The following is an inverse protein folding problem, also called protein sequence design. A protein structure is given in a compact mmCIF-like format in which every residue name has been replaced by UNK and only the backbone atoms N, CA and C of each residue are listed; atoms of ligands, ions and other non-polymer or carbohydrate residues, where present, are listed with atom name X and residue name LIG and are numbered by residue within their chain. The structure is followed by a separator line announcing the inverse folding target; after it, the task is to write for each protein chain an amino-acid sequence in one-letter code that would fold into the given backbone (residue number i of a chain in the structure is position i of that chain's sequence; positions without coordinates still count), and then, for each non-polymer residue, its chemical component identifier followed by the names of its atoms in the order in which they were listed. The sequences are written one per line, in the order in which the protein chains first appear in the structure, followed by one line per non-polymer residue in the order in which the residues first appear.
data_IF_811754015749
#
_entry.id   IF_811754015749
#
_cell.length_a   1.000
_cell.length_b   1.000
_cell.length_c   1.000
_cell.angle_alpha   90.00
_cell.angle_beta   90.00
_cell.angle_gamma   90.00
#
_symmetry.space_group_name_H-M   'P 1'
#
loop_
_entity.id
_entity.type
_entity.pdbx_description
1 polymer ?
#
# COMPACT_ATOMS: atom_id res chain seq x y z
N UNK A 1 4.00 -27.10 -4.55
CA UNK A 1 4.93 -26.32 -4.79
C UNK A 1 5.50 -24.54 -4.81
N UNK A 2 4.52 -24.01 -6.03
CA UNK A 2 4.40 -22.71 -6.48
C UNK A 2 3.41 -22.10 -5.34
N UNK A 3 2.11 -22.54 -4.51
CA UNK A 3 1.48 -21.61 -3.55
C UNK A 3 2.62 -21.09 -2.62
N UNK A 4 3.31 -21.18 -2.30
CA UNK A 4 3.99 -20.88 -0.99
C UNK A 4 4.90 -19.56 -1.93
N UNK A 5 5.30 -19.66 -2.87
CA UNK A 5 5.94 -18.12 -3.30
C UNK A 5 4.84 -17.42 -3.52
N UNK A 6 3.73 -16.94 -3.07
CA UNK A 6 2.48 -16.55 -3.68
C UNK A 6 2.08 -15.68 -2.49
N UNK A 7 2.30 -16.91 -1.49
CA UNK A 7 1.81 -16.70 -0.19
C UNK A 7 3.07 -15.70 0.75
N UNK A 8 4.30 -15.31 0.20
CA UNK A 8 5.10 -15.15 0.94
C UNK A 8 5.18 -13.67 0.35
N UNK A 9 4.91 -13.20 -1.10
CA UNK A 9 4.86 -11.92 -1.46
C UNK A 9 3.83 -11.56 -0.84
N UNK A 10 2.62 -12.12 -0.90
CA UNK A 10 1.49 -11.20 0.46
C UNK A 10 1.52 -11.20 1.68
N UNK A 11 2.66 -11.55 2.30
CA UNK A 11 2.89 -11.33 3.46
C UNK A 11 3.82 -10.53 3.49
N UNK A 12 4.73 -10.25 2.60
CA UNK A 12 5.81 -9.23 1.94
C UNK A 12 5.27 -8.25 1.99
N UNK A 13 4.08 -8.17 1.44
CA UNK A 13 2.93 -6.74 0.91
C UNK A 13 2.84 -6.30 2.15
N UNK A 14 1.74 -7.79 3.12
CA UNK A 14 1.38 -6.89 4.26
C UNK A 14 2.53 -6.42 4.77
N UNK A 15 3.14 -6.73 5.62
CA UNK A 15 4.30 -6.11 6.56
C UNK A 15 4.64 -4.39 6.08
N UNK A 16 4.85 -4.84 4.30
CA UNK A 16 5.10 -2.86 4.05
C UNK A 16 4.30 -1.91 4.03
N UNK A 17 3.08 -2.45 4.27
CA UNK A 17 1.40 -2.11 4.84
C UNK A 17 1.57 -1.51 5.79
N UNK A 18 1.75 -2.30 7.04
CA UNK A 18 1.73 -2.42 8.07
C UNK A 18 2.59 -1.26 8.53
N UNK A 19 4.46 -1.50 7.94
CA UNK A 19 5.23 -0.40 8.56
C UNK A 19 5.05 0.97 8.14
N UNK A 20 4.51 0.80 6.77
CA UNK A 20 3.99 2.50 6.13
C UNK A 20 2.76 3.12 7.39
N UNK A 21 1.81 2.18 7.76
CA UNK A 21 1.42 2.62 8.76
C UNK A 21 1.73 3.31 10.01
N UNK A 22 2.60 2.33 10.55
CA UNK A 22 3.64 3.05 12.16
C UNK A 22 4.42 4.45 11.63
N UNK A 23 4.80 4.64 10.51
CA UNK A 23 6.37 5.53 10.18
C UNK A 23 5.92 6.86 9.15
N UNK A 24 6.23 7.63 10.00
CA UNK A 24 6.05 9.20 9.21
C UNK A 24 6.69 9.19 7.84
N UNK A 25 5.14 9.71 6.93
CA UNK A 25 5.79 9.75 5.81
C UNK A 25 6.68 10.97 4.81
N UNK A 26 6.45 11.69 5.50
CA UNK A 26 7.25 13.11 5.42
C UNK A 26 7.70 13.92 6.53
N UNK A 27 8.31 14.80 6.38
CA UNK A 27 8.70 15.90 7.13
C UNK A 27 8.05 17.51 6.60
N UNK A 28 7.49 18.52 6.97
CA UNK A 28 7.41 19.90 6.39
C UNK A 28 8.20 20.59 7.42
N UNK A 29 9.24 21.61 6.74
CA UNK A 29 10.28 22.32 7.20
C UNK A 29 9.18 23.97 7.24
N UNK A 30 9.17 24.49 8.42
CA UNK A 30 8.39 25.90 8.25
C UNK A 30 9.22 26.83 7.21
N UNK A 31 8.77 27.71 6.89
CA UNK A 31 9.17 28.75 6.21
C UNK A 31 9.85 30.05 6.94
N UNK A 32 10.23 29.38 8.19
CA UNK A 32 10.08 30.31 9.43
C UNK A 32 10.83 29.49 10.47
N UNK A 33 11.15 30.34 11.46
CA UNK A 33 11.44 30.06 12.79
C UNK A 33 10.30 29.04 13.64
N UNK A 34 10.54 27.76 13.13
CA UNK A 34 9.33 26.82 13.47
C UNK A 34 9.90 25.49 13.80
N UNK A 35 8.51 24.47 14.66
CA UNK A 35 9.46 23.11 14.80
C UNK A 35 8.66 22.44 13.59
N UNK A 36 9.45 21.45 12.84
CA UNK A 36 9.29 20.47 11.89
C UNK A 36 7.84 19.41 12.04
N UNK A 37 6.98 19.81 11.17
CA UNK A 37 5.72 19.33 11.03
C UNK A 37 5.75 18.18 10.66
N UNK A 38 5.51 16.30 11.19
CA UNK A 38 5.66 15.11 10.95
C UNK A 38 4.57 14.90 10.31
N UNK A 39 4.51 14.44 8.95
CA UNK A 39 2.90 14.10 7.54
C UNK A 39 3.18 12.29 8.11
N UNK A 40 1.96 12.03 8.86
CA UNK A 40 1.49 10.49 8.84
C UNK A 40 0.49 10.31 8.33
N UNK A 41 0.22 8.97 7.93
CA UNK A 41 -0.90 8.64 6.96
C UNK A 41 -2.74 8.84 8.46
N UNK A 42 -2.31 9.17 8.87
CA UNK A 42 -3.31 9.53 9.72
C UNK A 42 -3.65 10.66 9.80
N UNK A 43 -2.73 11.80 9.22
CA UNK A 43 -2.72 13.33 9.45
C UNK A 43 -1.33 13.66 9.78
N UNK A 44 -1.43 15.70 9.76
CA UNK A 44 -0.50 15.60 10.14
C UNK A 44 -0.22 16.40 11.36
N UNK A 45 0.90 16.00 11.94
CA UNK A 45 1.44 16.41 13.13
C UNK A 45 2.06 17.82 13.23
N UNK A 46 1.51 18.38 13.94
CA UNK A 46 2.20 20.21 14.21
C UNK A 46 1.74 20.66 15.20
N UNK A 47 2.42 21.63 16.02
CA UNK A 47 2.09 22.18 16.98
C UNK A 47 1.74 21.48 18.44
N UNK A 48 2.18 20.32 19.06
CA UNK A 48 1.23 19.43 19.49
C UNK A 48 0.02 19.14 19.36
N UNK A 49 -0.82 19.01 18.18
CA UNK A 49 -2.14 18.55 17.58
C UNK A 49 -2.02 17.91 16.37
N UNK A 50 -3.07 17.04 15.92
CA UNK A 50 -3.12 16.62 14.47
C UNK A 50 -4.37 17.08 14.00
N UNK A 51 -4.16 17.41 12.46
CA UNK A 51 -4.62 17.81 11.53
C UNK A 51 -5.17 16.08 11.16
N UNK A 52 -5.98 16.04 11.05
CA UNK A 52 -6.58 14.65 10.92
C UNK A 52 -7.26 14.78 9.08
N UNK A 53 -6.35 13.95 8.69
CA UNK A 53 -6.38 13.44 7.31
C UNK A 53 -6.81 12.15 7.05
N UNK A 54 -7.52 11.26 7.34
CA UNK A 54 -7.46 9.87 7.46
C UNK A 54 -7.94 9.07 6.20
N UNK A 55 -7.92 10.02 5.19
CA UNK A 55 -7.84 8.88 3.83
C UNK A 55 -6.73 8.02 3.04
N UNK A 56 -5.82 8.54 3.31
CA UNK A 56 -4.55 8.09 3.41
C UNK A 56 -4.78 6.59 4.64
N UNK A 57 -4.80 6.72 5.70
CA UNK A 57 -4.73 5.64 6.50
C UNK A 57 -5.75 4.59 6.21
N UNK A 58 -7.47 5.04 5.94
CA UNK A 58 -8.43 3.91 5.60
C UNK A 58 -7.87 3.28 4.24
N UNK A 59 -7.36 3.96 3.34
CA UNK A 59 -6.91 2.94 2.33
C UNK A 59 -5.80 1.94 2.46
N UNK A 60 -5.24 2.42 3.03
CA UNK A 60 -3.74 1.31 3.49
C UNK A 60 -4.25 0.36 4.42
N UNK A 61 -5.54 0.69 5.46
CA UNK A 61 -6.10 -0.32 6.61
C UNK A 61 -6.87 -1.29 5.58
N UNK A 62 -7.87 -1.15 4.89
CA UNK A 62 -8.38 -1.47 3.00
C UNK A 62 -7.68 -2.47 2.58
N UNK A 63 -6.44 -1.91 2.44
CA UNK A 63 -5.63 -3.23 1.32
C UNK A 63 -4.96 -3.95 2.38
N UNK A 64 -4.47 -3.75 3.55
CA UNK A 64 -4.30 -4.81 5.02
C UNK A 64 -5.46 -5.67 4.45
N UNK A 65 -6.43 -5.71 4.92
CA UNK A 65 -7.38 -6.26 5.30
C UNK A 65 -7.72 -7.16 4.06
N UNK A 66 -8.15 -6.26 2.91
CA UNK A 66 -7.97 -7.07 1.56
C UNK A 66 -7.22 -8.42 1.42
N UNK A 67 -5.47 -7.89 1.69
CA UNK A 67 -4.00 -8.69 2.12
C UNK A 67 -4.45 -9.75 2.52
N UNK A 68 -4.98 -9.68 3.92
CA UNK A 68 -4.84 -10.90 4.69
C UNK A 68 -5.96 -11.36 4.46
N UNK A 69 -7.13 -11.32 4.21
CA UNK A 69 -8.52 -11.89 2.94
C UNK A 69 -7.51 -12.87 2.12
N UNK A 70 -6.77 -12.43 1.42
CA UNK A 70 -6.31 -13.21 0.16
C UNK A 70 -5.16 -14.48 0.24
N UNK A 71 -5.17 -14.28 1.65
CA UNK A 71 -3.81 -15.24 1.95
C UNK A 71 -4.70 -16.72 1.73
N UNK A 72 -5.95 -16.66 2.91
CA UNK A 72 -6.71 -17.95 3.35
C UNK A 72 -8.03 -18.29 1.79
N UNK A 73 -7.40 -17.86 0.37
CA UNK A 73 -8.33 -17.76 -0.66
C UNK A 73 -8.02 -18.44 -1.92
N UNK A 74 -6.77 -19.82 -1.50
CA UNK A 74 -5.63 -20.26 -2.53
C UNK A 74 -6.49 -21.19 -2.97
N UNK A 75 -7.86 -21.69 -2.34
CA UNK A 75 -8.58 -22.42 -3.18
C UNK A 75 -9.12 -21.83 -4.23
N UNK A 76 -9.57 -20.59 -3.91
CA UNK A 76 -10.06 -19.29 -5.19
C UNK A 76 -9.56 -18.52 -5.73
N UNK A 77 -8.61 -18.88 -6.61
CA UNK A 77 -7.31 -18.19 -7.64
C UNK A 77 -8.58 -17.20 -7.93
N UNK A 78 -9.49 -17.31 -8.93
CA UNK A 78 -10.18 -16.31 -9.39
C UNK A 78 -10.31 -15.11 -8.58
N UNK A 79 -10.96 -15.53 -7.09
CA UNK A 79 -11.51 -14.26 -6.13
C UNK A 79 -9.50 -13.87 -5.79
N UNK A 80 -8.91 -14.73 -5.64
CA UNK A 80 -7.74 -14.31 -5.07
C UNK A 80 -6.97 -12.99 -6.16
N UNK A 81 -7.08 -13.26 -7.54
CA UNK A 81 -6.35 -12.46 -8.51
C UNK A 81 -7.42 -11.38 -8.54
N UNK A 82 -8.31 -10.98 -8.30
CA UNK A 82 -9.71 -10.18 -8.18
C UNK A 82 -9.21 -8.98 -6.90
N UNK A 83 -8.68 -9.52 -5.83
CA UNK A 83 -8.49 -8.73 -4.77
C UNK A 83 -7.14 -8.43 -5.00
N UNK A 84 -5.72 -9.10 -5.71
CA UNK A 84 -4.42 -8.46 -6.07
C UNK A 84 -5.17 -7.11 -6.46
N UNK A 85 -5.56 -7.37 -7.85
CA UNK A 85 -5.51 -6.18 -8.53
C UNK A 85 -6.64 -5.04 -8.11
N UNK A 86 -7.55 -5.36 -6.86
CA UNK A 86 -8.00 -4.60 -6.59
C UNK A 86 -6.95 -3.42 -5.39
N UNK A 87 -6.19 -4.43 -4.77
CA UNK A 87 -4.88 -3.75 -3.88
C UNK A 87 -4.04 -2.82 -4.81
N UNK A 88 -4.12 -3.22 -6.42
CA UNK A 88 -2.73 -2.46 -6.97
C UNK A 88 -3.74 -1.42 -7.69
N UNK A 89 -4.84 -1.11 -7.60
CA UNK A 89 -5.65 0.34 -7.88
C UNK A 89 -6.16 0.91 -6.46
N UNK A 90 -5.90 -0.01 -5.46
CA UNK A 90 -5.87 1.59 -3.87
C UNK A 90 -4.32 1.85 -4.12
N UNK A 91 -3.50 0.89 -4.33
CA UNK A 91 -1.97 1.75 -4.26
C UNK A 91 -1.47 3.07 -5.20
N UNK A 92 -2.25 2.45 -6.11
CA UNK A 92 -2.12 4.11 -7.21
C UNK A 92 -3.27 5.36 -6.91
N UNK A 93 -4.52 5.02 -5.84
CA UNK A 93 -5.56 5.52 -5.25
C UNK A 93 -4.59 6.55 -4.34
N UNK A 94 -3.94 5.70 -3.04
CA UNK A 94 -3.07 6.13 -2.57
C UNK A 94 -2.12 7.33 -2.69
N UNK A 95 -0.89 6.95 -4.16
CA UNK A 95 0.08 7.58 -4.70
C UNK A 95 -0.74 9.15 -4.98
N UNK A 96 -2.23 8.83 -5.74
CA UNK A 96 -2.97 10.32 -6.10
C UNK A 96 -2.79 11.04 -5.36
N UNK A 97 -3.37 10.31 -3.70
CA UNK A 97 -4.12 11.34 -2.74
C UNK A 97 -2.86 11.82 -1.94
N UNK A 98 -1.60 11.23 -1.43
CA UNK A 98 -0.70 11.37 -1.12
C UNK A 98 0.20 12.81 -2.35
N UNK A 99 0.38 12.65 -3.19
CA UNK A 99 0.95 13.63 -4.49
C UNK A 99 -0.11 14.68 -4.22
N UNK A 100 -1.52 14.70 -3.82
CA UNK A 100 -2.30 15.82 -3.90
C UNK A 100 -2.22 16.52 -2.53
N UNK A 101 -1.84 15.64 -1.43
CA UNK A 101 -1.70 16.49 -0.11
C UNK A 101 -0.43 17.10 0.04
N UNK A 102 1.05 17.05 -0.79
CA UNK A 102 1.86 17.40 -0.79
C UNK A 102 2.15 18.70 -2.09
N UNK A 103 1.58 18.52 -2.97
CA UNK A 103 1.42 19.64 -4.29
C UNK A 103 0.45 20.55 -3.62
N UNK A 104 -0.99 20.31 -3.23
CA UNK A 104 -1.90 21.62 -2.80
C UNK A 104 -1.80 21.76 -1.39
N UNK A 105 -1.85 20.61 -0.70
CA UNK A 105 -2.55 21.11 1.25
C UNK A 105 -1.36 21.60 1.65
N UNK A 106 -0.08 20.97 1.41
CA UNK A 106 1.17 21.23 2.29
C UNK A 106 1.95 22.99 1.47
N UNK A 107 1.50 23.38 0.31
CA UNK A 107 2.39 24.28 -0.61
C UNK A 107 2.92 25.38 -0.22
N UNK A 108 1.86 25.92 0.88
CA UNK A 108 1.71 27.35 1.84
C UNK A 108 2.78 27.07 3.10
N UNK A 109 3.07 25.80 3.72
CA UNK A 109 3.51 25.34 4.71
C UNK A 109 4.91 25.67 5.27
N UNK A 110 5.99 25.08 4.05
CA UNK A 110 6.89 24.71 3.65
C UNK A 110 7.56 23.90 3.06
N UNK A 111 8.75 23.43 2.99
CA UNK A 111 9.78 22.55 2.38
C UNK A 111 9.15 21.40 2.88
N UNK A 112 8.39 20.54 1.93
CA UNK A 112 8.22 19.38 2.53
C UNK A 112 9.12 18.15 1.94
N UNK A 113 9.59 17.46 2.74
CA UNK A 113 11.16 16.32 2.85
C UNK A 113 10.57 14.81 2.71
N UNK A 114 10.28 14.33 1.74
CA UNK A 114 9.51 13.04 1.73
C UNK A 114 10.76 12.07 2.65
N UNK A 115 10.06 10.98 3.17
CA UNK A 115 10.85 10.19 3.90
C UNK A 115 10.71 8.70 3.35
N UNK A 116 11.36 7.55 3.99
CA UNK A 116 11.76 6.26 3.21
C UNK A 116 10.06 5.49 3.32
N UNK A 117 9.13 5.73 4.32
CA UNK A 117 7.71 4.97 4.68
C UNK A 117 6.88 5.91 3.18
N UNK A 118 7.45 6.53 2.29
CA UNK A 118 6.76 7.02 1.46
C UNK A 118 6.94 5.87 0.05
N UNK A 119 7.95 4.94 0.53
CA UNK A 119 8.29 4.29 -0.34
C UNK A 119 7.60 3.08 -0.79
N UNK A 120 7.47 2.72 0.71
CA UNK A 120 6.44 1.26 1.05
C UNK A 120 5.51 0.67 0.33
N UNK A 121 4.81 2.03 0.00
CA UNK A 121 3.70 1.33 -0.71
C UNK A 121 3.78 0.87 -2.45
N UNK A 122 4.49 1.36 -3.00
CA UNK A 122 5.30 1.26 -4.08
C UNK A 122 6.01 -0.44 -3.73
N UNK A 123 6.50 -0.91 -2.61
CA UNK A 123 7.03 -1.95 -2.63
C UNK A 123 6.11 -2.97 -2.57
N UNK A 124 5.00 -2.33 -2.14
CA UNK A 124 3.76 -3.73 -1.71
C UNK A 124 3.15 -3.61 -3.13
N UNK A 125 3.05 -2.58 -3.83
CA UNK A 125 2.16 -2.97 -5.23
C UNK A 125 3.41 -3.44 -5.98
N UNK A 126 4.35 -3.43 -6.34
CA UNK A 126 5.34 -4.76 -6.89
C UNK A 126 4.77 -6.52 -6.63
N UNK A 127 5.01 -5.81 -5.13
CA UNK A 127 4.80 -7.53 -4.58
C UNK A 127 3.70 -7.90 -5.19
N UNK A 128 2.06 -7.20 -4.86
CA UNK A 128 1.06 -7.14 -5.82
C UNK A 128 0.90 -7.97 -6.73
N UNK A 129 1.50 -7.20 -7.98
CA UNK A 129 1.78 -7.95 -9.24
C UNK A 129 2.80 -8.96 -9.33
N UNK A 130 3.79 -8.97 -8.77
CA UNK A 130 4.48 -10.58 -8.88
C UNK A 130 3.45 -11.28 -7.94
N UNK A 131 2.48 -11.26 -6.88
CA UNK A 131 1.53 -12.15 -6.69
C UNK A 131 0.65 -12.27 -7.46
N UNK A 132 0.15 -11.47 -8.28
CA UNK A 132 -0.85 -11.84 -9.61
C UNK A 132 -0.39 -12.83 -10.27
N UNK A 133 0.80 -12.07 -10.82
CA UNK A 133 1.38 -13.18 -12.29
C UNK A 133 1.36 -14.89 -11.64
N UNK A 134 1.91 -14.85 -10.74
CA UNK A 134 2.07 -16.47 -10.04
C UNK A 134 0.90 -17.00 -9.60
N UNK A 135 0.12 -16.49 -9.43
CA UNK A 135 -1.48 -17.14 -9.09
C UNK A 135 -2.17 -17.26 -10.66
N UNK A 136 -1.39 -16.45 -11.82
CA UNK A 136 -2.13 -16.79 -12.77
C UNK A 136 -1.72 -17.74 -13.48
N UNK A 137 -0.80 -18.04 -13.56
CA UNK A 137 0.64 -19.06 -14.10
C UNK A 137 -0.06 -20.46 -13.52
N UNK A 138 -0.66 -20.48 -12.30
CA UNK A 138 -1.07 -21.54 -11.28
C UNK A 138 -2.23 -21.65 -11.71
N UNK A 139 -2.83 -20.79 -12.36
CA UNK A 139 -4.45 -20.97 -12.84
C UNK A 139 -4.14 -21.72 -14.20
N UNK A 140 -3.17 -21.26 -15.19
CA UNK A 140 -3.24 -21.75 -16.38
C UNK A 140 -2.72 -23.16 -16.52
N UNK A 141 -1.81 -23.48 -15.40
CA UNK A 141 -1.16 -24.70 -15.86
C UNK A 141 -2.72 -25.76 -15.30
N UNK A 142 -3.24 -25.43 -14.53
CA UNK A 142 -4.59 -26.49 -13.50
C UNK A 142 -5.65 -26.80 -14.82
N UNK A 143 -5.62 -25.42 -15.38
CA UNK A 143 -6.30 -25.69 -16.77
C UNK A 143 -5.78 -26.68 -17.89
N UNK A 144 -4.66 -26.49 -17.89
CA UNK A 144 -4.16 -27.34 -19.20
C UNK A 144 -4.26 -28.84 -18.56
N UNK A 145 -3.98 -28.84 -17.36
CA UNK A 145 -4.17 -30.23 -17.11
C UNK A 145 -5.55 -30.71 -17.46
N UNK A 146 -6.59 -30.11 -16.82
CA UNK A 146 -8.01 -30.73 -17.36
C UNK A 146 -8.41 -30.48 -18.54
N UNK A 147 -7.57 -30.39 -19.55
CA UNK A 147 -8.12 -30.26 -20.81
C UNK A 147 -7.40 -31.68 -21.57
N UNK A 148 -6.53 -32.39 -20.88
CA UNK A 148 -5.69 -33.88 -21.60
C UNK A 148 -6.59 -34.88 -20.62
N UNK A 149 -7.58 -35.00 -19.51
CA UNK A 149 -8.61 -35.99 -18.58
C UNK A 149 -9.69 -35.64 -19.78
#
# INVERSE_FOLDING_TARGET
MIQRKQTVFLLLALEAVIVCLCLPLGAIEPKGMGVPALFYNIGLYANGGYQIHPLLFVDLVITGVLTLACIPLFKKRKMQMKICVANIVLSFVWYGYYAFCVLHLFKDMGTFHPRFAGCLPLVALILFVLAYRGIKADEELVRSMDRIR
#
